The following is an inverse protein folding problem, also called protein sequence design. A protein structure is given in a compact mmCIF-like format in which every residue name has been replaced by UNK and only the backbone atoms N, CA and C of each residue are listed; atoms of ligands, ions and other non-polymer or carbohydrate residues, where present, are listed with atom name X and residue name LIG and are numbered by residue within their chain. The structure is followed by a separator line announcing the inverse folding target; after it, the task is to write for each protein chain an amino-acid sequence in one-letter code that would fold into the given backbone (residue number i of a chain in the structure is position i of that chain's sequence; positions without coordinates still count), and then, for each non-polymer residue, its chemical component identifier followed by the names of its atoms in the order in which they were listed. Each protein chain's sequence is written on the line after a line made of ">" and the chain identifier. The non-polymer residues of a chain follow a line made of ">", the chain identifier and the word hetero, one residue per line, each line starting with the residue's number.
data_IF_751478788330
#
_entry.id   IF_751478788330
#
_cell.length_a   1.000
_cell.length_b   1.000
_cell.length_c   1.000
_cell.angle_alpha   90.00
_cell.angle_beta   90.00
_cell.angle_gamma   90.00
#
_symmetry.space_group_name_H-M   'P 1'
#
loop_
_entity.id
_entity.type
_entity.pdbx_description
1 polymer ?
#
# COMPACT_ATOMS: atom_id res chain seq x y z
N UNK A 1 24.72 -17.11 11.46
CA UNK A 1 23.72 -17.78 12.57
C UNK A 1 22.59 -16.78 12.78
N UNK A 2 23.26 -15.40 13.71
CA UNK A 2 22.78 -14.32 14.03
C UNK A 2 21.97 -13.35 12.88
N UNK A 3 22.50 -13.12 11.81
CA UNK A 3 21.81 -12.32 10.63
C UNK A 3 20.34 -12.92 10.49
N UNK A 4 20.22 -14.62 10.35
CA UNK A 4 19.06 -15.11 9.79
C UNK A 4 18.21 -15.21 11.19
N UNK A 5 18.50 -15.10 11.93
CA UNK A 5 17.81 -14.70 13.18
C UNK A 5 16.77 -13.31 13.73
N UNK A 6 17.60 -12.53 13.45
CA UNK A 6 17.34 -11.05 13.28
C UNK A 6 16.46 -11.03 12.21
N UNK A 7 16.68 -11.63 10.39
CA UNK A 7 15.84 -10.92 9.55
C UNK A 7 14.46 -12.44 9.90
N UNK A 8 14.63 -12.87 10.53
CA UNK A 8 12.85 -13.58 11.14
C UNK A 8 12.06 -13.48 11.94
N UNK A 9 12.66 -12.41 13.00
CA UNK A 9 12.25 -11.55 14.11
C UNK A 9 12.03 -10.14 13.41
N UNK A 10 12.25 -9.59 11.94
CA UNK A 10 11.71 -8.55 11.43
C UNK A 10 10.64 -8.62 10.80
N UNK A 11 10.56 -9.93 9.75
CA UNK A 11 9.57 -10.21 9.00
C UNK A 11 8.34 -10.80 9.96
N UNK A 12 8.63 -11.29 11.21
CA UNK A 12 7.50 -11.54 12.27
C UNK A 12 6.73 -10.13 12.64
N UNK A 13 7.31 -9.08 13.16
CA UNK A 13 7.28 -7.85 13.41
C UNK A 13 6.63 -7.00 12.44
N UNK A 14 6.97 -7.32 10.96
CA UNK A 14 6.42 -6.49 9.88
C UNK A 14 4.95 -7.74 9.97
N UNK A 15 4.93 -8.50 9.99
CA UNK A 15 3.67 -9.49 9.37
C UNK A 15 2.30 -9.47 10.43
N UNK A 16 2.96 -9.10 11.71
CA UNK A 16 2.23 -8.50 13.17
C UNK A 16 1.59 -7.35 12.47
N UNK A 17 2.29 -6.25 12.56
CA UNK A 17 1.91 -4.95 11.84
C UNK A 17 1.32 -4.68 10.63
N UNK A 18 1.72 -5.11 9.90
CA UNK A 18 0.75 -4.75 8.47
C UNK A 18 -0.39 -5.29 7.88
N UNK A 19 -0.84 -6.95 8.19
CA UNK A 19 -1.39 -7.45 7.54
C UNK A 19 -2.59 -7.27 8.11
N UNK A 20 -3.76 -6.38 7.86
CA UNK A 20 -5.09 -6.20 8.09
C UNK A 20 -5.62 -7.51 7.79
N UNK A 21 -5.99 -8.49 8.65
CA UNK A 21 -6.98 -9.78 8.40
C UNK A 21 -8.14 -9.12 7.70
N UNK A 22 -8.76 -9.68 6.66
CA UNK A 22 -10.25 -9.17 6.28
C UNK A 22 -11.38 -9.79 6.41
N UNK A 23 -12.00 -9.24 8.07
CA UNK A 23 -12.94 -9.66 8.80
C UNK A 23 -14.18 -8.77 7.87
N UNK A 24 -15.33 -9.57 8.19
CA UNK A 24 -16.79 -9.49 7.26
C UNK A 24 -17.77 -8.54 8.19
N UNK A 25 -18.24 -7.39 8.16
CA UNK A 25 -18.50 -6.77 9.49
C UNK A 25 -20.33 -5.84 8.54
N UNK A 26 -20.71 -5.22 9.41
CA UNK A 26 -22.24 -4.75 9.19
C UNK A 26 -22.28 -3.40 9.19
N UNK A 27 -22.81 -2.69 7.88
CA UNK A 27 -22.57 -1.47 7.50
C UNK A 27 -22.89 -0.06 8.38
N UNK A 28 -21.72 0.83 8.55
CA UNK A 28 -21.74 2.07 9.68
C UNK A 28 -22.05 3.22 8.36
N UNK A 29 -22.71 3.77 9.57
CA UNK A 29 -22.65 5.32 9.21
C UNK A 29 -21.85 6.24 9.31
N UNK A 30 -21.32 6.40 8.12
CA UNK A 30 -19.83 7.48 8.25
C UNK A 30 -19.70 8.78 9.01
N UNK A 31 -20.94 9.44 9.22
CA UNK A 31 -20.90 10.21 9.86
C UNK A 31 -20.23 10.11 11.55
N UNK A 32 -20.61 9.26 12.21
CA UNK A 32 -19.83 8.83 13.27
C UNK A 32 -18.72 8.03 13.78
N UNK A 33 -18.34 7.71 12.58
CA UNK A 33 -16.70 7.16 12.49
C UNK A 33 -15.64 8.33 12.75
N UNK A 34 -15.28 9.63 12.44
CA UNK A 34 -14.94 10.55 13.11
C UNK A 34 -14.76 11.05 14.29
N UNK A 35 -16.06 10.58 14.83
CA UNK A 35 -15.82 11.12 16.68
C UNK A 35 -15.56 10.52 17.12
N UNK A 36 -15.97 8.80 16.88
CA UNK A 36 -15.32 7.64 17.90
C UNK A 36 -13.91 6.77 17.65
N UNK A 37 -13.06 7.51 16.79
CA UNK A 37 -11.99 7.02 16.60
C UNK A 37 -10.75 7.08 17.70
N UNK A 38 -10.44 6.42 18.20
CA UNK A 38 -9.49 6.26 19.47
C UNK A 38 -8.18 7.25 19.82
N UNK A 39 -7.53 6.68 18.60
CA UNK A 39 -6.24 7.75 18.18
C UNK A 39 -6.21 8.53 17.48
N UNK A 40 -7.17 9.34 17.06
CA UNK A 40 -7.14 10.57 16.65
C UNK A 40 -6.82 11.76 16.85
N UNK A 41 -5.99 11.78 18.13
CA UNK A 41 -5.17 12.47 18.84
C UNK A 41 -3.46 12.04 18.80
N UNK A 42 -3.18 10.69 18.00
CA UNK A 42 -1.65 10.11 17.35
C UNK A 42 -1.80 9.77 16.36
N UNK A 43 -1.10 10.51 15.30
CA UNK A 43 -1.07 9.88 13.78
C UNK A 43 -0.26 9.08 13.71
N UNK A 44 1.04 8.51 15.13
CA UNK A 44 1.39 7.44 14.62
C UNK A 44 0.74 5.81 14.88
N UNK A 45 0.53 6.19 16.28
CA UNK A 45 -0.60 5.23 16.77
C UNK A 45 -1.47 4.69 15.81
N UNK A 46 -2.37 5.71 14.70
CA UNK A 46 -3.64 5.79 14.17
C UNK A 46 -2.72 4.94 12.65
N UNK A 47 -1.88 5.20 12.50
CA UNK A 47 -1.19 4.73 11.50
C UNK A 47 -0.60 3.30 11.63
N UNK A 48 -0.38 2.72 12.47
CA UNK A 48 -0.12 1.37 12.70
C UNK A 48 -1.17 0.30 13.52
N UNK A 49 -2.42 1.24 14.26
CA UNK A 49 -3.19 0.55 14.31
C UNK A 49 -4.77 0.27 13.33
N UNK A 50 -4.11 1.62 12.24
CA UNK A 50 -5.34 1.31 11.09
C UNK A 50 -6.37 1.41 11.65
N UNK A 51 -7.84 1.67 10.39
CA UNK A 51 -8.87 1.09 11.07
C UNK A 51 -9.16 -0.18 11.66
N UNK A 52 -9.95 0.26 12.98
CA UNK A 52 -10.87 -0.92 13.49
C UNK A 52 -11.50 -2.27 12.03
N UNK A 53 -11.48 -3.14 12.33
CA UNK A 53 -12.21 -4.11 11.43
C UNK A 53 -13.96 -4.03 11.88
N UNK A 54 -14.41 -3.64 12.26
CA UNK A 54 -15.94 -2.87 12.59
C UNK A 54 -15.92 -1.93 12.20
N UNK A 55 -15.13 -1.06 11.52
CA UNK A 55 -15.68 0.16 10.61
C UNK A 55 -15.24 -0.10 9.44
N UNK A 56 -14.61 -0.96 8.95
CA UNK A 56 -14.52 -1.73 7.47
C UNK A 56 -15.71 -1.67 6.69
N UNK A 57 -15.58 -1.08 5.41
CA UNK A 57 -16.86 -0.95 4.46
C UNK A 57 -16.58 -2.63 3.97
N UNK A 58 -17.62 -2.72 4.26
CA UNK A 58 -18.57 -4.20 3.51
C UNK A 58 -18.51 -3.90 2.06
N UNK A 59 -18.03 -4.68 1.43
CA UNK A 59 -18.19 -4.73 -0.33
C UNK A 59 -19.75 -5.38 -0.17
N UNK A 60 -20.93 -5.25 -0.80
CA UNK A 60 -22.20 -5.93 -1.21
C UNK A 60 -21.98 -6.58 -2.40
N UNK A 61 -20.89 -6.03 -3.39
CA UNK A 61 -20.93 -6.89 -4.54
C UNK A 61 -19.08 -7.97 -4.78
N UNK A 62 -18.71 -7.54 -3.57
CA UNK A 62 -17.56 -8.35 -3.47
C UNK A 62 -16.71 -9.18 -4.27
N UNK A 63 -16.24 -8.26 -5.62
CA UNK A 63 -16.01 -9.06 -7.31
C UNK A 63 -14.45 -9.17 -6.93
N UNK A 64 -14.16 -10.13 -7.56
CA UNK A 64 -12.24 -10.40 -7.29
C UNK A 64 -12.30 -9.32 -9.64
N UNK A 65 -10.99 -9.25 -9.35
CA UNK A 65 -10.48 -8.35 -10.63
C UNK A 65 -10.45 -9.79 -11.67
N UNK A 66 -10.99 -8.74 -12.58
CA UNK A 66 -10.59 -9.53 -13.87
C UNK A 66 -8.64 -9.06 -14.45
N UNK A 67 -7.36 -10.24 -13.94
CA UNK A 67 -6.10 -9.92 -13.75
C UNK A 67 -6.01 -9.67 -15.98
N UNK A 68 -5.43 -8.51 -16.42
CA UNK A 68 -4.62 -8.64 -17.34
C UNK A 68 -3.42 -7.93 -17.02
N UNK A 69 -2.29 -8.15 -18.07
CA UNK A 69 -0.77 -8.25 -18.24
C UNK A 69 -0.55 -7.62 -19.24
N UNK A 70 0.85 -6.04 -19.20
CA UNK A 70 1.69 -6.30 -19.94
C UNK A 70 2.62 -7.14 -19.81
N UNK A 71 3.84 -7.36 -20.94
CA UNK A 71 4.64 -7.98 -20.94
C UNK A 71 6.00 -6.70 -20.70
N UNK A 72 6.83 -8.19 -20.31
CA UNK A 72 8.12 -7.11 -20.32
C UNK A 72 8.53 -6.09 -21.57
N UNK A 73 9.21 -5.17 -21.04
CA UNK A 73 9.33 -4.37 -22.50
C UNK A 73 10.97 -4.47 -23.07
N UNK A 74 11.50 -5.62 -22.10
CA UNK A 74 13.28 -5.89 -22.44
C UNK A 74 13.22 -7.52 -21.87
N UNK A 75 14.42 -7.97 -22.44
CA UNK A 75 14.54 -9.00 -21.84
C UNK A 75 14.87 -9.29 -20.47
N UNK A 76 14.38 -10.57 -19.74
CA UNK A 76 13.99 -10.46 -18.29
C UNK A 76 15.09 -11.53 -18.54
N UNK A 77 16.49 -11.29 -17.36
CA UNK A 77 17.06 -12.71 -17.00
C UNK A 77 16.03 -14.14 -16.43
N UNK A 78 16.90 -15.03 -16.73
CA UNK A 78 16.30 -16.54 -15.79
C UNK A 78 15.62 -16.06 -14.53
N UNK A 79 16.60 -15.89 -14.20
CA UNK A 79 16.36 -16.18 -12.45
C UNK A 79 15.33 -15.08 -12.14
N UNK A 80 15.08 -13.94 -12.86
CA UNK A 80 13.36 -12.60 -12.49
C UNK A 80 12.46 -13.55 -13.23
N UNK A 81 12.45 -14.74 -13.83
CA UNK A 81 11.21 -14.78 -15.28
C UNK A 81 9.86 -14.49 -14.35
N UNK A 82 10.12 -14.76 -12.66
CA UNK A 82 8.59 -14.78 -12.24
C UNK A 82 8.11 -13.28 -12.12
N UNK A 83 8.98 -12.43 -12.72
CA UNK A 83 8.54 -11.04 -12.53
C UNK A 83 8.47 -10.59 -14.39
N UNK A 84 8.86 -11.45 -15.20
CA UNK A 84 8.51 -10.65 -16.23
C UNK A 84 7.01 -10.09 -16.90
N UNK A 85 6.15 -10.28 -16.11
CA UNK A 85 5.10 -9.66 -16.50
C UNK A 85 4.22 -8.52 -15.43
N UNK A 86 3.98 -7.66 -15.72
CA UNK A 86 3.03 -6.31 -15.15
C UNK A 86 1.98 -6.48 -14.80
N UNK A 87 1.28 -6.99 -13.78
CA UNK A 87 -0.26 -7.41 -13.45
C UNK A 87 -1.05 -6.17 -13.20
N UNK A 88 -2.30 -6.20 -13.37
CA UNK A 88 -3.04 -5.27 -13.04
C UNK A 88 -4.91 -5.87 -12.92
N UNK A 89 -4.95 -4.91 -12.45
CA UNK A 89 -6.84 -5.41 -12.13
C UNK A 89 -7.35 -4.71 -12.83
N UNK A 90 -9.03 -5.34 -13.03
CA UNK A 90 -9.83 -4.71 -14.22
C UNK A 90 -11.32 -5.06 -13.24
N UNK A 91 -12.13 -4.62 -12.79
CA UNK A 91 -13.76 -4.75 -12.73
C UNK A 91 -14.05 -3.88 -13.37
N UNK A 92 -15.38 -4.32 -14.19
CA UNK A 92 -16.11 -3.43 -15.21
C UNK A 92 -17.48 -3.85 -14.28
N UNK A 93 -18.26 -2.16 -14.80
CA UNK A 93 -19.56 -2.46 -14.65
C UNK A 93 -20.73 -2.87 -15.82
N UNK A 94 -22.00 -3.62 -15.97
CA UNK A 94 -22.82 -3.64 -16.81
C UNK A 94 -23.09 -2.67 -18.14
N UNK A 95 -22.91 -1.57 -16.99
CA UNK A 95 -23.61 -0.30 -18.26
C UNK A 95 -22.12 0.51 -18.64
N UNK A 96 -22.81 1.49 -19.19
CA UNK A 96 -21.84 3.05 -19.08
C UNK A 96 -22.02 3.51 -17.61
N UNK A 97 -20.57 3.73 -17.07
CA UNK A 97 -20.19 4.45 -15.80
C UNK A 97 -18.85 4.89 -15.71
N UNK A 98 -18.40 5.51 -14.66
CA UNK A 98 -17.28 6.66 -14.70
C UNK A 98 -16.41 5.54 -13.96
N UNK A 99 -15.09 5.57 -14.69
CA UNK A 99 -13.78 4.84 -14.60
C UNK A 99 -12.62 5.49 -13.10
N UNK A 100 -12.81 4.85 -12.35
CA UNK A 100 -11.49 5.44 -11.33
C UNK A 100 -10.43 4.18 -11.43
N UNK A 101 -9.20 5.32 -11.95
CA UNK A 101 -7.74 4.68 -12.07
C UNK A 101 -6.94 4.36 -10.74
N UNK A 102 -6.53 3.38 -10.02
CA UNK A 102 -6.24 3.46 -8.72
C UNK A 102 -4.56 3.16 -8.87
N UNK A 103 -3.96 3.68 -8.07
CA UNK A 103 -1.87 3.21 -8.04
C UNK A 103 -1.83 3.05 -6.51
N UNK A 104 -1.13 1.88 -6.47
CA UNK A 104 -1.35 1.55 -4.97
C UNK A 104 0.14 1.89 -4.26
N UNK A 105 0.37 2.39 -3.42
CA UNK A 105 1.46 2.49 -2.74
C UNK A 105 2.94 2.32 -2.67
N UNK A 106 3.52 2.57 -1.95
CA UNK A 106 5.10 1.89 -2.03
C UNK A 106 5.26 0.17 -1.88
N UNK A 107 5.42 -0.16 -2.30
CA UNK A 107 5.89 -1.73 -2.44
C UNK A 107 4.82 -2.91 -2.52
N UNK A 108 3.93 -1.83 -2.99
CA UNK A 108 1.78 -2.48 -3.02
C UNK A 108 1.85 -3.04 -4.14
N UNK A 109 1.31 -4.04 -4.52
CA UNK A 109 0.62 -4.41 -5.81
C UNK A 109 -0.77 -4.22 -6.05
N UNK A 110 -1.43 -4.66 -6.72
CA UNK A 110 -2.58 -4.23 -7.73
C UNK A 110 -3.83 -4.77 -6.83
N UNK A 111 -3.47 -6.16 -6.17
CA UNK A 111 -4.08 -6.87 -5.11
C UNK A 111 -4.11 -6.79 -3.85
N UNK A 112 -3.16 -5.76 -3.20
CA UNK A 112 -2.96 -5.69 -2.23
C UNK A 112 -3.77 -5.21 -1.34
N UNK A 113 -4.15 -5.44 0.14
CA UNK A 113 -5.20 -4.98 0.67
C UNK A 113 -5.97 -3.92 0.76
N UNK A 114 -4.99 -2.89 0.47
CA UNK A 114 -5.74 -1.16 0.94
C UNK A 114 -6.58 -1.05 -1.13
N UNK A 115 -5.54 -1.67 -1.13
CA UNK A 115 -5.86 -1.62 -2.92
C UNK A 115 -7.15 -1.93 -3.35
N UNK A 116 -7.33 -3.56 -2.87
CA UNK A 116 -8.79 -4.08 -3.00
C UNK A 116 -10.00 -3.11 -2.34
N UNK A 117 -9.08 -2.96 -0.78
CA UNK A 117 -10.66 -2.40 -0.61
C UNK A 117 -11.09 -1.07 -1.26
N UNK A 118 -10.39 -0.40 -1.58
CA UNK A 118 -10.88 0.79 -2.27
C UNK A 118 -11.36 0.73 -3.55
N UNK A 119 -10.31 -0.40 -4.37
CA UNK A 119 -11.13 -0.84 -5.86
C UNK A 119 -13.19 -1.67 -5.25
N UNK A 120 -13.27 -2.21 -4.13
CA UNK A 120 -14.19 -2.75 -4.17
C UNK A 120 -15.45 -1.65 -3.72
N UNK A 121 -14.97 -0.57 -2.87
CA UNK A 121 -15.66 0.55 -2.38
C UNK A 121 -16.08 1.28 -3.58
N UNK A 122 -15.28 1.80 -4.53
CA UNK A 122 -15.89 2.46 -5.49
C UNK A 122 -16.83 1.92 -6.49
N UNK A 123 -16.32 0.05 -6.34
CA UNK A 123 -17.05 -0.86 -7.70
C UNK A 123 -18.42 -1.06 -7.46
N UNK A 124 -18.79 -1.07 -5.80
CA UNK A 124 -20.12 -0.71 -5.39
C UNK A 124 -20.69 0.62 -5.58
N UNK A 125 -20.17 1.43 -5.35
CA UNK A 125 -20.47 3.24 -5.74
C UNK A 125 -20.62 3.06 -7.67
N UNK A 126 -20.58 2.28 -8.03
CA UNK A 126 -20.91 1.91 -10.03
C UNK A 126 -19.88 2.33 -10.65
N UNK A 127 -18.48 2.49 -10.38
CA UNK A 127 -17.30 2.65 -10.86
C UNK A 127 -17.07 1.73 -11.44
N UNK A 128 -16.16 1.69 -13.11
CA UNK A 128 -15.42 0.75 -13.43
C UNK A 128 -13.94 1.21 -12.87
N UNK A 129 -13.17 -0.04 -12.77
CA UNK A 129 -11.85 0.60 -12.07
C UNK A 129 -10.49 -0.43 -12.75
N UNK A 130 -9.46 0.03 -13.15
CA UNK A 130 -8.14 0.15 -13.11
C UNK A 130 -7.38 -0.14 -12.18
N UNK A 131 -6.94 -1.41 -11.46
CA UNK A 131 -5.72 -0.99 -10.40
C UNK A 131 -4.37 -1.43 -10.64
N UNK A 132 -3.64 -0.51 -10.64
CA UNK A 132 -2.04 -1.20 -10.73
C UNK A 132 -1.32 -1.23 -9.53
N UNK A 133 -0.03 -1.63 -9.96
CA UNK A 133 1.15 -1.74 -8.87
C UNK A 133 1.50 -0.69 -8.89
N UNK A 134 2.38 -0.46 -7.50
CA UNK A 134 3.16 0.58 -7.26
C UNK A 134 4.35 0.35 -8.49
N UNK A 135 4.52 1.46 -9.01
CA UNK A 135 6.17 0.85 -9.43
C UNK A 135 7.31 0.81 -9.14
N UNK A 136 7.33 0.45 -7.60
CA UNK A 136 8.24 0.63 -6.44
C UNK A 136 8.59 -1.42 -6.33
N UNK A 137 6.96 -1.73 -7.23
CA UNK A 137 7.46 -3.28 -7.07
C UNK A 137 8.32 -4.48 -8.22
N UNK A 138 9.05 -5.29 -7.52
CA UNK A 138 9.79 -5.77 -8.39
C UNK A 138 8.74 -6.15 -9.84
N UNK A 139 7.78 -6.98 -9.93
CA UNK A 139 7.57 -7.17 -11.51
C UNK A 139 7.13 -5.66 -12.36
N UNK A 140 7.13 -4.40 -11.86
CA UNK A 140 7.20 -3.23 -12.90
C UNK A 140 8.50 -3.24 -12.93
N UNK A 141 9.88 -3.29 -11.84
CA UNK A 141 11.14 -2.59 -12.08
C UNK A 141 11.62 -3.69 -13.37
N UNK A 142 11.37 -4.68 -13.22
CA UNK A 142 11.82 -6.01 -13.56
C UNK A 142 11.48 -5.61 -15.25
N UNK A 143 9.87 -5.74 -15.36
CA UNK A 143 9.38 -5.74 -16.52
C UNK A 143 8.96 -4.77 -17.51
N UNK A 144 9.15 -3.53 -16.75
CA UNK A 144 8.82 -2.06 -17.69
C UNK A 144 9.63 -1.03 -17.18
N UNK A 145 10.17 -1.11 -15.84
CA UNK A 145 11.35 -0.06 -16.09
C UNK A 145 12.45 -0.04 -17.02
N UNK A 146 12.95 1.10 -17.51
CA UNK A 146 13.91 1.08 -18.33
C UNK A 146 15.30 1.23 -17.86
N UNK A 147 15.00 1.58 -16.18
CA UNK A 147 16.70 1.95 -15.72
C UNK A 147 17.13 0.59 -14.72
N UNK A 148 16.20 -0.40 -14.33
CA UNK A 148 15.85 -1.31 -13.51
C UNK A 148 16.20 -0.85 -12.23
N UNK A 149 15.40 0.31 -11.56
CA UNK A 149 15.61 0.42 -10.43
C UNK A 149 14.28 1.50 -9.81
N UNK A 150 14.36 1.72 -9.07
CA UNK A 150 12.68 2.79 -8.22
C UNK A 150 13.71 4.08 -8.08
N UNK A 151 12.20 4.83 -8.01
CA UNK A 151 12.99 6.35 -7.51
C UNK A 151 13.11 7.14 -8.08
N UNK A 152 12.77 7.33 -9.67
CA UNK A 152 13.04 8.10 -9.86
C UNK A 152 11.54 8.75 -10.87
N UNK A 153 10.78 9.32 -9.78
CA UNK A 153 9.58 9.42 -9.77
C UNK A 153 9.19 10.23 -11.07
N UNK A 154 9.79 11.14 -11.86
CA UNK A 154 9.00 11.60 -13.11
C UNK A 154 9.19 10.94 -14.56
N UNK A 155 10.10 9.98 -14.49
CA UNK A 155 10.32 8.92 -15.40
C UNK A 155 9.06 7.95 -14.99
N UNK A 156 9.13 7.07 -14.00
CA UNK A 156 8.52 6.69 -13.45
C UNK A 156 6.97 7.23 -13.87
N UNK A 157 6.24 8.26 -13.26
CA UNK A 157 5.11 8.61 -13.86
C UNK A 157 4.51 8.66 -15.26
N UNK A 158 5.42 8.89 -15.89
CA UNK A 158 5.56 9.26 -17.78
C UNK A 158 5.45 8.18 -18.08
N UNK A 159 6.27 7.01 -17.81
CA UNK A 159 6.02 5.31 -18.19
C UNK A 159 4.58 5.01 -17.56
N UNK A 160 4.27 5.36 -16.21
CA UNK A 160 3.04 4.66 -15.68
C UNK A 160 2.21 5.65 -16.59
N UNK A 161 1.77 6.81 -16.83
CA UNK A 161 1.00 7.25 -17.89
C UNK A 161 0.82 6.50 -19.45
N UNK A 162 1.58 6.04 -19.86
CA UNK A 162 2.03 5.82 -21.14
C UNK A 162 0.98 3.91 -21.07
N UNK A 163 1.44 3.59 -19.60
CA UNK A 163 1.09 1.80 -19.46
C UNK A 163 -0.98 2.02 -18.93
N UNK A 164 -1.00 3.06 -18.30
CA UNK A 164 -2.74 3.70 -17.94
C UNK A 164 -3.47 3.84 -19.58
N UNK A 165 -2.65 4.60 -20.03
CA UNK A 165 -3.20 5.46 -21.44
C UNK A 165 -3.93 4.38 -22.48
N UNK A 166 -2.56 2.90 -22.33
CA UNK A 166 -2.55 1.78 -23.14
C UNK A 166 -3.91 0.51 -22.39
N UNK A 167 -3.71 0.63 -21.30
CA UNK A 167 -4.79 0.16 -20.53
C UNK A 167 -5.99 0.51 -20.76
N UNK A 168 -6.20 2.01 -20.65
CA UNK A 168 -7.59 2.31 -20.31
C UNK A 168 -8.47 2.05 -22.38
N UNK A 169 -7.26 2.66 -23.13
CA UNK A 169 -7.61 2.32 -24.73
C UNK A 169 -7.85 0.85 -24.73
N UNK A 170 -7.43 -0.04 -24.54
CA UNK A 170 -7.66 -1.55 -24.24
C UNK A 170 -8.77 -2.07 -23.85
N UNK A 171 -9.52 -1.49 -22.85
CA UNK A 171 -10.28 -1.93 -21.70
C UNK A 171 -11.73 -1.21 -22.81
N UNK A 172 -11.13 0.01 -23.06
CA UNK A 172 -12.55 0.77 -23.93
C UNK A 172 -13.12 -0.10 -25.41
N UNK A 173 -11.77 -0.55 -25.81
CA UNK A 173 -11.95 -1.75 -27.47
C UNK A 173 -12.82 -2.50 -27.06
N UNK A 174 -12.72 -3.21 -25.55
CA UNK A 174 -12.91 -4.77 -25.48
C UNK A 174 -14.72 -4.22 -24.77
N UNK A 175 -15.05 -3.05 -24.82
CA UNK A 175 -16.36 -2.51 -24.46
C UNK A 175 -16.43 -2.22 -23.30
N UNK A 176 -15.64 -1.80 -22.62
CA UNK A 176 -15.83 -0.62 -21.33
C UNK A 176 -16.15 0.59 -21.39
N UNK A 177 -17.50 1.12 -21.16
CA UNK A 177 -18.04 2.00 -21.34
C UNK A 177 -18.18 3.15 -20.50
N UNK A 178 -17.56 4.20 -20.71
CA UNK A 178 -16.70 5.25 -19.95
C UNK A 178 -17.24 6.48 -19.92
N UNK A 179 -17.93 6.95 -19.50
CA UNK A 179 -18.39 8.26 -18.83
C UNK A 179 -17.44 9.65 -18.62
N UNK A 180 -17.12 9.09 -17.24
CA UNK A 180 -15.77 10.14 -16.92
C UNK A 180 -14.54 9.16 -16.53
N UNK A 181 -13.66 9.46 -16.66
CA UNK A 181 -12.19 9.06 -16.20
C UNK A 181 -11.58 9.95 -14.65
N UNK A 182 -11.37 9.22 -13.35
CA UNK A 182 -10.50 9.46 -12.58
C UNK A 182 -9.12 8.76 -11.75
N UNK A 183 -8.48 9.32 -11.56
CA UNK A 183 -7.26 8.74 -11.06
C UNK A 183 -6.92 9.21 -9.56
N UNK A 184 -6.86 8.07 -8.97
CA UNK A 184 -6.07 8.05 -7.23
C UNK A 184 -4.76 6.88 -6.91
N UNK A 185 -4.96 7.15 -5.82
CA UNK A 185 -3.94 6.07 -5.12
C UNK A 185 -3.65 7.10 -3.44
N UNK A 186 -2.99 5.61 -3.36
CA UNK A 186 -2.14 6.09 -1.52
C UNK A 186 -1.02 6.15 -1.14
N UNK A 187 -0.83 6.68 -0.60
CA UNK A 187 0.72 6.86 -0.37
C UNK A 187 1.33 7.75 -1.17
N UNK A 188 2.71 6.60 -2.21
CA UNK A 188 3.60 7.39 -3.16
C UNK A 188 2.53 7.38 -3.97
N UNK A 189 1.50 6.29 -4.63
CA UNK A 189 0.52 6.22 -5.56
C UNK A 189 -0.32 7.35 -5.65
N UNK A 190 -0.71 7.89 -4.55
CA UNK A 190 -1.37 9.50 -4.54
C UNK A 190 -0.48 10.33 -5.00
N UNK A 191 0.49 10.29 -4.83
CA UNK A 191 1.81 11.17 -5.21
C UNK A 191 1.64 11.15 -6.73
N UNK A 192 1.48 10.17 -7.26
CA UNK A 192 2.19 10.14 -8.69
C UNK A 192 0.76 9.91 -9.37
N UNK A 193 -0.58 9.59 -8.77
CA UNK A 193 -1.52 10.11 -9.34
C UNK A 193 -1.79 11.62 -10.10
N UNK A 194 -0.91 12.54 -8.71
CA UNK A 194 -1.37 13.83 -9.09
C UNK A 194 -0.23 14.06 -10.41
N UNK A 195 0.70 13.82 -10.62
CA UNK A 195 1.96 13.52 -11.42
C UNK A 195 1.27 13.46 -13.03
N UNK A 196 0.48 11.99 -13.07
CA UNK A 196 -0.08 11.34 -13.76
C UNK A 196 -1.41 12.47 -14.23
N UNK A 197 -2.00 13.07 -13.85
CA UNK A 197 -2.95 14.19 -14.47
C UNK A 197 -2.58 15.07 -14.49
N UNK A 198 -1.66 15.87 -13.82
CA UNK A 198 -0.23 17.03 -14.90
C UNK A 198 0.08 16.42 -16.13
N UNK A 199 0.63 15.17 -16.49
CA UNK A 199 0.61 14.58 -17.88
C UNK A 199 -0.17 14.78 -18.39
N UNK A 200 -1.52 14.34 -17.68
CA UNK A 200 -2.48 13.88 -19.09
C UNK A 200 -2.92 15.35 -19.32
N UNK A 201 -3.35 16.29 -18.48
CA UNK A 201 -3.42 17.64 -18.56
C UNK A 201 -3.21 18.25 -20.26
N UNK A 202 -1.81 18.17 -20.19
CA UNK A 202 -1.13 18.58 -21.74
C UNK A 202 -1.47 17.20 -22.73
N UNK A 203 -1.04 16.01 -22.42
CA UNK A 203 -1.10 14.96 -23.75
C UNK A 203 -2.57 14.52 -23.98
N UNK A 204 -3.09 14.99 -22.81
CA UNK A 204 -5.24 14.58 -22.99
C UNK A 204 -5.44 12.93 -23.82
N UNK A 205 -4.77 12.13 -23.45
CA UNK A 205 -5.19 10.75 -23.95
C UNK A 205 -6.10 10.12 -23.08
N UNK A 206 -5.94 10.00 -22.05
CA UNK A 206 -6.78 9.60 -20.94
C UNK A 206 -8.25 10.60 -21.04
N UNK A 207 -8.07 11.90 -20.76
CA UNK A 207 -9.12 12.86 -19.79
C UNK A 207 -9.32 12.70 -18.67
N UNK A 208 -8.17 12.62 -17.95
CA UNK A 208 -8.37 12.72 -15.98
C UNK A 208 -9.14 14.09 -15.86
N UNK A 209 -10.49 13.77 -15.08
CA UNK A 209 -11.22 14.98 -14.78
C UNK A 209 -10.23 15.15 -13.12
N UNK A 210 -9.74 14.51 -12.15
CA UNK A 210 -9.57 14.63 -10.86
C UNK A 210 -8.88 13.32 -10.45
N UNK A 211 -7.90 14.16 -9.46
CA UNK A 211 -7.07 12.94 -8.71
C UNK A 211 -7.25 13.43 -7.27
N UNK A 212 -7.50 12.29 -6.82
CA UNK A 212 -7.70 11.62 -5.19
C UNK A 212 -6.10 10.86 -4.67
N UNK A 213 -5.78 11.68 -3.89
CA UNK A 213 -4.85 11.40 -2.74
C UNK A 213 -5.01 11.36 -1.84
N UNK A 214 -5.02 9.63 -1.19
CA UNK A 214 -5.22 9.53 0.06
C UNK A 214 -3.65 9.21 0.98
N UNK A 215 -3.11 9.57 1.96
CA UNK A 215 -2.40 9.94 2.78
C UNK A 215 -0.69 10.23 2.03
N UNK A 216 -1.10 10.97 0.79
CA UNK A 216 0.42 11.19 0.39
C UNK A 216 0.77 12.44 0.51
N UNK A 217 2.50 11.90 0.67
CA UNK A 217 3.46 12.67 0.97
C UNK A 217 3.27 13.81 -0.17
N UNK A 218 3.86 15.00 0.60
CA UNK A 218 3.65 16.28 -0.56
C UNK A 218 5.21 16.72 -0.71
N UNK A 219 6.25 16.27 0.01
CA UNK A 219 7.15 16.10 -0.39
C UNK A 219 7.92 14.58 -0.10
N UNK A 220 8.62 13.95 -1.04
CA UNK A 220 9.10 12.57 -0.79
C UNK A 220 10.02 12.69 0.30
N UNK A 221 11.11 13.98 -0.61
CA UNK A 221 12.50 13.97 0.09
C UNK A 221 12.21 14.18 1.95
N UNK A 222 11.12 15.08 2.35
CA UNK A 222 10.92 15.70 3.65
C UNK A 222 10.09 14.02 4.23
N UNK A 223 9.40 13.28 3.81
CA UNK A 223 8.73 12.20 3.76
C UNK A 223 9.82 11.21 4.25
N UNK A 224 10.58 10.88 3.52
CA UNK A 224 11.55 9.84 3.67
C UNK A 224 13.09 10.41 4.72
N UNK A 225 12.87 12.03 4.83
CA UNK A 225 13.72 12.14 6.02
C UNK A 225 13.14 12.11 7.47
N UNK A 226 11.85 12.32 7.23
CA UNK A 226 10.89 12.15 8.69
C UNK A 226 11.15 10.89 9.12
N UNK A 227 10.98 9.45 8.27
CA UNK A 227 10.97 8.31 8.76
C UNK A 227 12.15 7.63 9.04
N UNK A 228 12.96 8.23 8.62
CA UNK A 228 14.80 7.82 9.02
C UNK A 228 14.95 8.51 10.17
N UNK A 229 14.74 10.13 10.49
CA UNK A 229 14.41 10.49 11.87
C UNK A 229 14.25 9.45 12.73
N UNK A 230 12.45 8.87 12.83
CA UNK A 230 12.38 8.21 13.72
C UNK A 230 13.33 6.77 14.42
N UNK A 231 14.29 6.18 13.34
CA UNK A 231 15.03 5.67 13.75
C UNK A 231 16.01 6.39 14.41
N UNK A 232 16.82 7.55 14.09
CA UNK A 232 18.09 8.02 14.51
C UNK A 232 17.52 8.84 16.05
N UNK A 233 16.48 9.59 15.91
CA UNK A 233 15.76 10.25 17.22
C UNK A 233 15.12 9.11 18.38
N UNK A 234 15.37 7.62 18.24
CA UNK A 234 14.94 6.79 19.18
C UNK A 234 16.41 5.61 19.13
N UNK A 235 17.44 6.24 18.79
CA UNK A 235 18.83 5.91 18.96
C UNK A 235 19.11 4.35 18.22
N UNK A 236 18.14 4.40 16.92
CA UNK A 236 18.59 3.28 16.36
C UNK A 236 19.70 3.64 15.29
N UNK A 237 20.72 3.95 15.60
CA UNK A 237 21.99 4.55 14.46
C UNK A 237 22.56 3.32 13.59
N UNK A 238 22.35 1.80 14.08
CA UNK A 238 22.88 0.78 13.48
C UNK A 238 22.55 -0.56 13.97
N UNK A 239 23.05 -1.62 13.34
CA UNK A 239 22.39 -3.18 13.43
C UNK A 239 22.35 -3.37 14.85
N UNK A 240 23.21 -2.82 15.52
CA UNK A 240 23.31 -3.19 17.39
C UNK A 240 22.09 -2.33 17.86
N UNK A 241 22.21 -1.26 17.55
CA UNK A 241 20.56 -0.35 18.32
C UNK A 241 19.42 -1.44 17.70
N UNK A 242 19.60 -1.79 16.48
CA UNK A 242 18.16 -2.26 16.08
C UNK A 242 18.11 -3.57 16.45
N UNK A 243 19.03 -4.56 16.93
CA UNK A 243 18.93 -6.11 17.53
C UNK A 243 18.66 -5.71 18.53
N UNK A 244 19.24 -4.72 19.80
CA UNK A 244 18.35 -4.09 21.09
C UNK A 244 17.22 -4.03 21.05
N UNK A 245 16.62 -3.07 20.22
CA UNK A 245 15.42 -3.01 19.96
C UNK A 245 14.43 -4.19 20.06
N UNK A 246 14.45 -4.72 18.44
CA UNK A 246 13.71 -5.91 18.28
C UNK A 246 14.28 -6.98 19.71
N UNK A 247 14.90 -7.19 20.71
CA UNK A 247 15.42 -8.11 21.20
C UNK A 247 14.02 -7.49 22.85
N UNK A 248 13.89 -6.07 22.93
CA UNK A 248 13.31 -5.71 23.63
C UNK A 248 11.78 -5.91 23.27
N UNK A 249 11.54 -5.43 22.05
CA UNK A 249 10.01 -5.81 21.80
C UNK A 249 9.47 -7.39 21.73
N UNK A 250 10.63 -8.37 21.54
CA UNK A 250 10.45 -10.12 21.39
C UNK A 250 10.31 -10.50 23.33
N UNK A 251 11.00 -9.57 23.86
CA UNK A 251 11.55 -10.07 24.97
C UNK A 251 10.01 -9.61 25.99
N UNK A 252 8.81 -8.96 25.42
CA UNK A 252 7.81 -8.39 26.16
C UNK A 252 6.81 -9.64 25.17
N UNK A 253 6.55 -10.17 24.25
CA UNK A 253 6.05 -11.06 23.86
C UNK A 253 6.41 -12.49 24.09
N UNK A 254 7.47 -12.89 24.79
CA UNK A 254 7.89 -13.93 24.82
C UNK A 254 8.21 -14.58 26.61
N UNK A 255 8.33 -13.47 27.22
CA UNK A 255 8.86 -13.52 28.77
C UNK A 255 7.73 -13.07 29.60
N UNK A 256 6.56 -12.76 29.13
CA UNK A 256 5.45 -12.39 29.76
C UNK A 256 4.95 -14.05 30.05
N UNK A 257 5.26 -14.72 31.44
CA UNK A 257 4.87 -15.97 31.71
C UNK A 257 3.32 -16.35 31.37
N UNK A 258 2.85 -15.32 31.21
CA UNK A 258 1.23 -15.01 31.35
C UNK A 258 0.83 -15.22 29.65
N UNK A 259 1.60 -14.80 28.72
CA UNK A 259 1.57 -14.40 27.06
C UNK A 259 1.95 -15.70 26.48
N UNK A 260 0.93 -16.88 26.67
CA UNK A 260 1.06 -17.65 25.19
C UNK A 260 1.31 -16.74 23.80
N UNK A 261 1.93 -17.25 22.75
CA UNK A 261 2.01 -16.75 21.77
C UNK A 261 0.41 -16.92 20.59
N UNK A 262 -0.42 -17.91 21.07
CA UNK A 262 -1.49 -17.93 20.83
C UNK A 262 -2.53 -17.35 21.58
N UNK A 263 -2.37 -16.94 22.58
CA UNK A 263 -3.06 -15.69 23.70
C UNK A 263 -2.93 -14.12 22.72
N UNK A 264 -2.01 -14.02 22.13
CA UNK A 264 -2.13 -12.89 21.56
C UNK A 264 -3.01 -13.14 20.30
N UNK A 265 -4.23 -12.41 20.08
CA UNK A 265 -5.24 -12.31 19.55
C UNK A 265 -4.82 -11.51 18.13
N UNK A 266 -3.55 -11.49 17.66
CA UNK A 266 -3.03 -11.04 16.29
C UNK A 266 -4.27 -10.59 15.42
N UNK A 267 -5.66 -10.88 15.20
CA UNK A 267 -6.53 -10.23 14.98
C UNK A 267 -7.55 -9.19 15.54
N UNK A 268 -6.87 -9.03 17.01
CA UNK A 268 -6.78 -7.89 17.45
C UNK A 268 -5.70 -7.28 17.89
N UNK A 269 -5.12 -6.45 16.96
CA UNK A 269 -3.87 -5.80 17.66
C UNK A 269 -4.22 -4.78 18.51
N UNK A 270 -5.12 -4.35 18.43
CA UNK A 270 -5.24 -3.66 19.92
C UNK A 270 -4.78 -3.88 20.78
N UNK A 271 -5.65 -5.14 21.11
CA UNK A 271 -5.31 -5.89 22.76
C UNK A 271 -3.94 -6.59 22.73
N UNK A 272 -3.28 -6.68 21.41
CA UNK A 272 -2.05 -7.13 21.89
C UNK A 272 -0.84 -5.55 22.04
N UNK A 273 -1.26 -4.63 21.50
CA UNK A 273 -0.21 -3.65 21.71
C UNK A 273 -0.29 -3.20 23.32
N UNK A 274 -1.62 -3.43 23.80
CA UNK A 274 -1.95 -2.99 25.14
C UNK A 274 -1.01 -3.81 26.40
N UNK A 275 -1.35 -5.25 25.50
CA UNK A 275 -0.77 -6.36 26.54
C UNK A 275 0.95 -6.04 26.22
N UNK A 276 1.35 -5.55 25.30
CA UNK A 276 2.77 -5.54 25.19
C UNK A 276 3.45 -4.09 25.46
N UNK A 277 2.45 -3.22 25.77
CA UNK A 277 2.60 -2.25 26.72
C UNK A 277 4.15 -1.36 25.69
N UNK A 278 3.63 -1.06 24.27
CA UNK A 278 4.03 -0.67 23.51
C UNK A 278 4.15 1.27 23.71
N UNK A 279 5.64 1.57 23.36
CA UNK A 279 5.20 3.04 23.77
C UNK A 279 5.16 4.01 22.41
N UNK A 280 4.59 4.96 21.98
CA UNK A 280 4.92 6.08 20.93
C UNK A 280 5.94 5.89 19.86
N UNK A 281 7.16 5.83 21.06
CA UNK A 281 8.68 5.49 20.35
C UNK A 281 8.61 4.05 20.02
N UNK A 282 8.43 3.27 20.31
CA UNK A 282 8.47 1.83 19.73
C UNK A 282 7.70 2.04 18.50
N UNK A 283 6.26 2.92 18.02
CA UNK A 283 5.70 2.71 17.08
C UNK A 283 6.30 3.79 16.16
N UNK A 284 7.52 4.61 16.45
CA UNK A 284 8.17 5.73 15.31
C UNK A 284 9.01 4.60 15.23
N UNK A 285 9.64 3.86 15.88
CA UNK A 285 10.83 3.02 15.28
C UNK A 285 10.38 1.80 14.55
N UNK A 286 9.30 1.27 14.47
CA UNK A 286 8.50 0.19 13.82
C UNK A 286 8.44 0.84 12.79
N UNK A 287 7.35 1.94 12.61
CA UNK A 287 7.19 3.25 11.54
C UNK A 287 8.57 3.57 10.56
N UNK A 288 9.31 3.49 10.94
CA UNK A 288 10.99 3.89 10.35
C UNK A 288 11.24 2.60 9.57
N UNK A 289 11.43 1.66 10.73
CA UNK A 289 12.14 0.17 10.02
C UNK A 289 11.53 -0.27 8.80
N UNK A 290 9.97 -0.46 8.68
CA UNK A 290 8.74 -1.08 8.00
C UNK A 290 9.38 -0.10 6.91
N UNK A 291 9.54 0.96 6.03
CA UNK A 291 9.91 2.11 5.37
C UNK A 291 11.14 1.63 5.11
N UNK A 292 12.35 1.62 5.28
CA UNK A 292 13.66 1.07 5.02
C UNK A 292 13.57 -0.46 4.59
N UNK A 293 12.50 -1.31 5.40
CA UNK A 293 12.72 -2.15 4.79
C UNK A 293 12.22 -2.68 3.55
N UNK A 294 10.91 -2.06 3.41
CA UNK A 294 10.55 -1.88 1.77
C UNK A 294 11.23 -1.41 1.14
N UNK A 295 12.03 -0.11 1.48
CA UNK A 295 12.98 0.68 1.09
C UNK A 295 14.58 -0.22 -0.02
N UNK A 296 15.03 -0.97 1.04
CA UNK A 296 15.96 -2.04 0.97
C UNK A 296 15.68 -2.89 -0.22
N UNK A 297 14.27 -3.44 -0.78
CA UNK A 297 13.97 -4.24 -1.37
C UNK A 297 13.53 -3.66 -2.85
N UNK A 298 13.64 -2.48 -2.69
CA UNK A 298 13.44 -1.67 -4.33
C UNK A 298 14.84 -1.90 -5.23
#
# INVERSE_FOLDING_TARGET
>A
YHTKNMLKKILIVIIVTFFPIIGFGEEIDVSQIAVDYPYKDNAIIATVMGTPNTQWYKSKKGKAPKVKKFKAVKKVPEILRQWSDYEYGIWRQKGEAPLIILISGTGSLYNSGLTMYLANVFYDKGYNIIALSSPTTMPYIVSQSKNNYAGYIKDESDHMYNLISTAVSKEKADGMKVTDTYIGGYSLGGFQSLLIQEIDSEKKKIGIKKSLMLNSPVSILTATQKLDRFLVENGIYNAEGLEKFLDNIFSKIIYDDKLELNDIDFTNIRAAIIKLQLKDSDFEVLTGLLFRFYSANM
#
